data_IF_091438244724
#
_entry.id   IF_091438244724
#
_cell.length_a   1.000
_cell.length_b   1.000
_cell.length_c   1.000
_cell.angle_alpha   90.00
_cell.angle_beta   90.00
_cell.angle_gamma   90.00
#
_symmetry.space_group_name_H-M   'P 1'
#
loop_
_entity.id
_entity.type
_entity.pdbx_description
1 polymer ?
#
# COMPACT_ATOMS: atom_id res chain seq x y z
N UNK A 1 -3.76 23.88 6.58
CA UNK A 1 -2.81 22.69 6.42
C UNK A 1 -3.54 21.86 6.05
N UNK A 2 -3.14 20.93 5.22
CA UNK A 2 -3.13 19.85 4.21
C UNK A 2 -4.06 18.49 4.63
N UNK A 3 -4.69 18.06 3.57
CA UNK A 3 -4.75 16.58 3.51
C UNK A 3 -3.59 16.10 3.08
N UNK A 4 -3.18 15.47 4.10
CA UNK A 4 -1.52 14.38 4.36
C UNK A 4 -2.12 13.57 3.64
N UNK A 5 -3.10 12.87 3.97
CA UNK A 5 -3.88 11.25 3.05
C UNK A 5 -4.69 11.62 2.72
N UNK A 6 -4.94 11.05 1.73
CA UNK A 6 -6.62 10.62 0.84
C UNK A 6 -7.23 9.52 1.19
N UNK A 7 -8.52 8.95 1.97
CA UNK A 7 -8.51 7.67 2.05
C UNK A 7 -9.58 6.94 0.96
N UNK A 8 -8.92 6.59 0.13
CA UNK A 8 -9.91 5.83 -0.78
C UNK A 8 -11.24 4.71 -0.65
N UNK A 9 -12.17 5.16 -0.75
CA UNK A 9 -13.59 4.06 -0.43
C UNK A 9 -14.20 2.94 -1.65
N UNK A 10 -14.91 2.38 -1.67
CA UNK A 10 -15.74 1.81 -2.71
C UNK A 10 -16.67 0.86 -1.93
N UNK A 11 -17.78 -0.09 -2.77
CA UNK A 11 -18.46 -1.08 -2.97
C UNK A 11 -17.04 -2.03 -2.27
N UNK A 12 -17.95 -3.17 -1.70
CA UNK A 12 -17.19 -4.73 -1.59
C UNK A 12 -16.41 -5.42 -2.42
N UNK A 13 -17.29 -5.47 -3.54
CA UNK A 13 -17.52 -5.54 -4.94
C UNK A 13 -16.09 -5.16 -5.71
N UNK A 14 -16.09 -3.70 -5.55
CA UNK A 14 -14.61 -3.02 -6.29
C UNK A 14 -13.60 -3.26 -5.43
N UNK A 15 -14.03 -3.39 -3.76
CA UNK A 15 -12.42 -3.64 -3.23
C UNK A 15 -11.90 -5.42 -3.32
N UNK A 16 -13.11 -5.72 -3.39
CA UNK A 16 -12.77 -7.34 -4.04
C UNK A 16 -11.59 -8.09 -5.10
N UNK A 17 -12.67 -7.21 -6.11
CA UNK A 17 -11.67 -6.74 -7.35
C UNK A 17 -10.03 -5.92 -7.76
N UNK A 18 -9.85 -5.10 -7.01
CA UNK A 18 -8.71 -5.10 -6.65
C UNK A 18 -7.66 -5.41 -5.65
N UNK A 19 -7.92 -6.13 -4.77
CA UNK A 19 -7.19 -6.62 -3.79
C UNK A 19 -6.64 -8.03 -4.72
N UNK A 20 -7.39 -8.50 -5.45
CA UNK A 20 -6.78 -9.56 -6.11
C UNK A 20 -6.21 -9.33 -7.53
N UNK A 21 -6.83 -7.82 -7.95
CA UNK A 21 -5.58 -7.50 -8.88
C UNK A 21 -4.36 -7.10 -8.20
N UNK A 22 -4.00 -6.74 -7.07
CA UNK A 22 -3.02 -6.15 -6.50
C UNK A 22 -2.27 -7.56 -5.77
N UNK A 23 -2.72 -8.95 -5.87
CA UNK A 23 -2.07 -9.70 -4.82
C UNK A 23 -2.32 -9.39 -3.56
N UNK A 24 -3.51 -8.47 -2.76
CA UNK A 24 -3.48 -8.36 -1.70
C UNK A 24 -4.30 -9.07 -0.58
N UNK A 25 -4.67 -9.99 0.33
CA UNK A 25 -5.29 -11.10 0.97
C UNK A 25 -5.73 -10.47 2.53
N UNK A 26 -6.88 -10.59 2.22
CA UNK A 26 -7.48 -9.92 3.68
C UNK A 26 -8.57 -11.32 3.80
N UNK A 27 -8.86 -12.26 4.77
CA UNK A 27 -9.84 -12.88 5.60
C UNK A 27 -10.23 -12.54 7.07
N UNK A 28 -11.55 -12.34 7.14
CA UNK A 28 -12.46 -12.60 8.41
C UNK A 28 -12.02 -13.86 9.11
N UNK A 29 -11.53 -13.71 10.43
CA UNK A 29 -11.26 -15.09 10.85
C UNK A 29 -12.19 -14.80 12.40
N UNK A 30 -12.80 -16.11 12.63
CA UNK A 30 -13.92 -15.87 13.42
C UNK A 30 -13.47 -15.42 14.51
N UNK A 31 -13.41 -15.19 16.11
CA UNK A 31 -13.59 -15.73 17.43
C UNK A 31 -14.70 -16.67 18.05
N UNK A 32 -13.94 -16.75 19.30
CA UNK A 32 -14.70 -17.61 20.00
C UNK A 32 -15.43 -16.78 20.72
N UNK A 33 -16.91 -16.67 21.00
CA UNK A 33 -18.03 -15.87 21.71
C UNK A 33 -18.48 -14.69 21.16
N UNK A 34 -18.30 -15.51 19.58
CA UNK A 34 -18.64 -14.11 18.39
C UNK A 34 -17.95 -13.09 18.30
N UNK A 35 -17.79 -12.65 16.93
CA UNK A 35 -18.00 -11.19 16.36
C UNK A 35 -16.55 -11.67 15.73
N UNK A 36 -15.19 -11.13 15.04
CA UNK A 36 -14.57 -11.70 14.18
C UNK A 36 -12.95 -10.45 13.97
N UNK A 37 -12.13 -11.23 14.15
CA UNK A 37 -10.77 -10.22 13.50
C UNK A 37 -10.58 -10.57 12.12
N UNK A 38 -9.59 -9.34 11.65
CA UNK A 38 -9.29 -9.41 9.98
C UNK A 38 -7.86 -9.91 10.20
N UNK A 39 -7.34 -10.88 9.24
CA UNK A 39 -6.23 -11.39 9.25
C UNK A 39 -6.22 -10.86 7.76
N UNK A 40 -4.93 -9.82 7.55
CA UNK A 40 -4.51 -9.21 6.61
C UNK A 40 -3.25 -8.85 5.81
N UNK A 41 -2.56 -8.51 4.89
CA UNK A 41 -1.14 -8.33 4.46
C UNK A 41 -1.42 -6.94 4.72
N UNK A 42 -0.47 -6.26 5.80
CA UNK A 42 -0.52 -5.20 6.57
C UNK A 42 1.00 -4.24 5.87
N UNK A 43 0.80 -4.54 3.97
CA UNK A 43 2.19 -3.82 3.43
C UNK A 43 1.42 -2.55 2.40
N UNK A 44 2.59 -1.78 2.32
CA UNK A 44 2.16 -0.54 1.37
C UNK A 44 2.19 -0.50 -0.43
N UNK A 45 1.90 -0.58 -0.62
CA UNK A 45 2.23 -0.44 -2.57
C UNK A 45 2.66 0.44 -2.65
N UNK A 46 3.63 1.12 -3.13
CA UNK A 46 3.74 2.56 -3.64
C UNK A 46 3.84 2.04 -6.08
N UNK A 47 3.43 3.26 -5.99
CA UNK A 47 3.21 3.50 -7.67
C UNK A 47 3.56 4.95 -8.42
N UNK A 48 4.29 4.71 -9.21
CA UNK A 48 4.44 6.29 -9.67
C UNK A 48 3.55 6.83 -10.67
N UNK A 49 3.63 7.73 -11.14
CA UNK A 49 2.37 8.22 -11.79
C UNK A 49 2.28 7.84 -13.40
N UNK A 50 2.89 7.18 -13.86
CA UNK A 50 2.46 6.69 -14.65
C UNK A 50 1.84 4.59 -14.23
N UNK A 51 1.41 4.69 -13.09
CA UNK A 51 0.99 3.95 -12.20
C UNK A 51 1.56 2.53 -12.66
N UNK A 52 2.96 2.36 -12.38
CA UNK A 52 3.60 1.20 -12.09
C UNK A 52 3.88 0.84 -11.01
N UNK A 53 3.74 -0.22 -10.31
CA UNK A 53 4.50 -0.77 -8.92
C UNK A 53 5.92 -0.81 -9.13
N UNK A 54 5.95 0.41 -7.86
CA UNK A 54 7.75 0.72 -7.74
C UNK A 54 7.97 0.37 -6.52
N UNK A 55 7.22 -0.15 -5.96
CA UNK A 55 7.84 -0.31 -4.48
C UNK A 55 6.93 -1.35 -3.33
N UNK A 56 7.34 -2.08 -2.76
CA UNK A 56 6.30 -2.76 -1.47
C UNK A 56 6.99 -2.59 -0.32
N UNK A 57 6.53 -2.36 0.84
CA UNK A 57 6.72 -2.20 1.89
C UNK A 57 5.98 -2.38 3.05
N UNK A 58 6.73 -3.65 3.95
CA UNK A 58 6.03 -4.57 4.52
C UNK A 58 5.96 -4.15 6.08
N UNK A 59 5.14 -4.77 6.57
CA UNK A 59 4.94 -4.42 8.06
C UNK A 59 6.30 -4.33 8.62
N UNK A 60 6.14 -3.50 9.53
CA UNK A 60 7.26 -2.95 10.76
C UNK A 60 7.79 -1.85 9.52
N UNK A 61 7.51 -0.61 9.58
CA UNK A 61 8.81 0.28 9.48
C UNK A 61 8.72 1.40 10.48
N UNK A 62 9.56 1.67 11.73
CA UNK A 62 9.56 2.85 12.61
C UNK A 62 8.88 4.25 11.55
N UNK A 63 8.10 4.96 12.09
CA UNK A 63 8.11 6.28 11.58
C UNK A 63 9.70 6.76 10.65
N UNK A 64 10.46 6.71 11.12
CA UNK A 64 11.72 7.21 10.64
C UNK A 64 12.55 6.07 9.74
N UNK A 65 12.08 4.93 9.31
CA UNK A 65 11.90 4.10 8.55
C UNK A 65 10.94 4.09 7.11
N UNK A 66 10.20 4.23 7.23
CA UNK A 66 8.59 4.53 6.58
C UNK A 66 9.47 5.68 5.95
N UNK A 67 9.80 6.58 5.99
CA UNK A 67 9.90 8.14 5.81
C UNK A 67 11.52 8.15 5.40
N UNK A 68 12.17 7.20 5.35
CA UNK A 68 13.79 6.91 4.94
C UNK A 68 13.21 6.33 3.61
N UNK A 69 12.41 4.88 3.31
CA UNK A 69 12.27 4.21 2.60
C UNK A 69 11.57 4.41 1.56
N UNK A 70 10.40 5.51 1.48
CA UNK A 70 9.67 6.39 0.70
C UNK A 70 10.79 7.40 0.11
N UNK A 71 11.96 7.79 0.65
CA UNK A 71 12.53 9.23 0.17
C UNK A 71 13.38 8.67 -0.72
N UNK A 72 13.86 7.12 -0.93
CA UNK A 72 15.01 6.35 -1.05
C UNK A 72 14.32 6.01 -2.74
N UNK A 73 13.02 5.49 -2.47
CA UNK A 73 12.41 5.20 -3.80
C UNK A 73 12.26 6.54 -4.63
N UNK A 74 11.63 7.20 -3.97
CA UNK A 74 11.18 8.61 -4.50
C UNK A 74 12.78 8.72 -5.72
N UNK A 75 13.86 9.07 -4.45
CA UNK A 75 14.99 9.70 -5.17
C UNK A 75 15.40 8.34 -6.40
N UNK A 76 14.96 7.28 -6.30
CA UNK A 76 15.14 6.13 -7.12
C UNK A 76 14.69 6.77 -8.49
N UNK A 77 13.31 6.63 -8.44
CA UNK A 77 12.37 6.75 -9.47
C UNK A 77 12.88 8.33 -10.47
N UNK A 78 13.03 9.30 -9.48
CA UNK A 78 13.56 10.46 -10.61
C UNK A 78 14.77 10.41 -11.05
N UNK A 79 15.87 9.91 -10.28
CA UNK A 79 16.92 9.31 -11.38
C UNK A 79 16.97 8.20 -12.88
N UNK A 80 15.59 7.50 -12.64
CA UNK A 80 15.71 6.49 -13.80
C UNK A 80 14.53 7.32 -14.95
N UNK A 81 13.84 8.56 -14.22
CA UNK A 81 13.39 9.15 -15.32
C UNK A 81 14.28 9.89 -16.21
N UNK A 82 15.20 10.84 -15.04
CA UNK A 82 15.98 11.54 -16.56
C UNK A 82 17.26 10.85 -17.12
N UNK A 83 17.28 9.50 -17.01
CA UNK A 83 17.83 8.75 -17.68
C UNK A 83 17.11 8.08 -19.04
N UNK A 84 15.65 8.26 -19.38
CA UNK A 84 14.90 7.86 -19.92
C UNK A 84 14.86 8.87 -21.29
N UNK A 85 15.38 9.81 -21.18
CA UNK A 85 15.25 10.91 -22.20
C UNK A 85 17.08 11.18 -23.02
#
# INVERSE_FOLDING_TARGET
>A
MPISFIGLRGSNAALDQLTVQLGVLYVQVPLEGGGYTMDHTASMLLFDPDLQLVGLLGQTLSDTALATAYRDIRQFIDAQSGRRQ
#
